data_IF_432811234325
#
_entry.id   IF_432811234325
#
_cell.length_a   1.000
_cell.length_b   1.000
_cell.length_c   1.000
_cell.angle_alpha   90.00
_cell.angle_beta   90.00
_cell.angle_gamma   90.00
#
_symmetry.space_group_name_H-M   'P 1'
#
loop_
_entity.id
_entity.type
_entity.pdbx_description
1 polymer ?
#
# COMPACT_ATOMS: atom_id res chain seq x y z
N UNK A 1 -0.99 2.52 -12.84
CA UNK A 1 -0.56 1.39 -12.25
C UNK A 1 -0.85 1.92 -11.33
N UNK A 2 -1.03 3.04 -10.54
CA UNK A 2 -1.85 4.01 -9.59
C UNK A 2 -2.91 4.52 -10.38
N UNK A 3 -4.17 4.37 -9.69
CA UNK A 3 -5.01 5.40 -10.10
C UNK A 3 -5.34 6.57 -9.12
N UNK A 4 -5.32 6.39 -8.00
CA UNK A 4 -6.13 7.34 -7.37
C UNK A 4 -4.90 7.04 -5.76
N UNK A 5 -4.66 7.96 -4.97
CA UNK A 5 -4.33 7.18 -3.74
C UNK A 5 -5.35 8.84 -2.30
N UNK A 6 -6.23 8.10 -1.83
CA UNK A 6 -6.48 8.46 -1.09
C UNK A 6 -7.03 8.17 0.22
N UNK A 7 -7.86 8.93 1.44
CA UNK A 7 -7.51 8.42 2.57
C UNK A 7 -7.57 10.01 3.92
N UNK A 8 -7.76 9.74 5.07
CA UNK A 8 -7.38 10.64 5.86
C UNK A 8 -6.61 10.34 7.01
N UNK A 9 -5.53 11.26 7.44
CA UNK A 9 -4.74 10.39 8.57
C UNK A 9 -3.97 9.23 8.32
N UNK A 10 -3.57 8.25 8.92
CA UNK A 10 -3.01 7.11 8.46
C UNK A 10 -4.03 6.20 8.10
N UNK A 11 -5.10 6.57 7.79
CA UNK A 11 -6.07 5.45 7.43
C UNK A 11 -5.73 5.81 5.44
N UNK A 12 -5.09 5.44 4.74
CA UNK A 12 -4.90 5.37 3.65
C UNK A 12 -5.07 4.48 1.90
N UNK A 13 -5.27 4.63 1.17
CA UNK A 13 -5.72 3.66 0.31
C UNK A 13 -5.30 3.89 -1.31
N UNK A 14 -4.43 3.13 -1.84
CA UNK A 14 -4.19 3.04 -2.64
C UNK A 14 -4.93 2.35 -4.25
N UNK A 15 -5.53 2.95 -5.03
CA UNK A 15 -6.41 1.93 -6.28
C UNK A 15 -5.46 2.21 -7.03
N UNK A 16 -5.41 1.04 -7.71
CA UNK A 16 -4.76 0.55 -8.66
C UNK A 16 -5.98 0.36 -9.80
N UNK A 17 -5.28 0.82 -10.94
CA UNK A 17 -6.00 0.50 -12.39
C UNK A 17 -6.37 -0.90 -12.44
N UNK A 18 -7.67 -0.95 -13.32
CA UNK A 18 -8.45 -1.72 -13.63
C UNK A 18 -7.63 -3.33 -14.62
N UNK A 19 -6.37 -2.66 -15.22
CA UNK A 19 -5.73 -3.33 -16.28
C UNK A 19 -4.17 -3.57 -15.27
N UNK A 20 -4.29 -3.14 -14.01
CA UNK A 20 -2.94 -3.52 -13.13
C UNK A 20 -2.52 -5.04 -12.68
N UNK A 21 -3.69 -5.50 -12.90
CA UNK A 21 -3.75 -7.15 -12.66
C UNK A 21 -3.83 -7.40 -11.05
N UNK A 22 -4.76 -6.36 -10.48
CA UNK A 22 -4.80 -6.12 -9.35
C UNK A 22 -4.26 -5.84 -8.43
N UNK A 23 -4.99 -5.98 -6.68
CA UNK A 23 -4.06 -5.20 -6.21
C UNK A 23 -3.39 -6.82 -4.82
N UNK A 24 -3.56 -8.11 -5.04
CA UNK A 24 -3.02 -8.87 -4.88
C UNK A 24 -1.80 -9.39 -4.82
N UNK A 25 -0.93 -9.48 -6.16
CA UNK A 25 0.03 -9.37 -6.41
C UNK A 25 0.96 -8.65 -5.80
N UNK A 26 0.29 -7.21 -6.02
CA UNK A 26 1.52 -6.44 -5.00
C UNK A 26 1.31 -6.05 -3.57
N UNK A 27 0.13 -6.53 -2.57
CA UNK A 27 0.38 -7.05 -0.98
C UNK A 27 0.96 -8.03 -0.66
N UNK A 28 1.47 -9.41 -2.03
CA UNK A 28 1.78 -10.08 -1.68
C UNK A 28 3.80 -10.03 -2.14
N UNK A 29 3.85 -8.75 -3.18
CA UNK A 29 5.27 -8.19 -2.80
C UNK A 29 5.79 -7.46 -2.02
N UNK A 30 4.58 -7.28 -1.00
CA UNK A 30 5.00 -5.94 -0.10
C UNK A 30 5.37 -6.97 0.92
N UNK A 31 4.48 -8.41 1.32
CA UNK A 31 5.06 -8.90 2.56
C UNK A 31 6.24 -9.56 2.06
N UNK A 32 6.24 -9.86 0.84
CA UNK A 32 7.97 -10.70 0.99
C UNK A 32 8.89 -9.32 1.20
N UNK A 33 8.68 -8.05 1.62
CA UNK A 33 9.42 -7.11 1.65
C UNK A 33 9.55 -6.58 3.43
N UNK A 34 8.38 -7.10 3.93
CA UNK A 34 8.32 -7.65 5.25
C UNK A 34 7.11 -6.59 5.92
N UNK A 35 6.08 -6.00 4.69
CA UNK A 35 5.39 -4.79 5.02
C UNK A 35 4.28 -5.64 4.79
N UNK A 36 2.89 -5.74 5.88
CA UNK A 36 1.79 -6.56 5.96
C UNK A 36 0.91 -5.55 5.47
N UNK A 37 0.32 -5.39 4.01
CA UNK A 37 -0.95 -4.79 3.60
C UNK A 37 -1.71 -5.94 3.02
N UNK A 38 -3.13 -5.27 3.24
CA UNK A 38 -4.40 -6.10 2.43
C UNK A 38 -5.25 -5.20 1.58
N UNK A 39 -5.61 -6.01 0.47
CA UNK A 39 -6.30 -5.79 -0.90
C UNK A 39 -7.97 -5.94 -0.12
N UNK A 40 -9.00 -5.04 -1.04
CA UNK A 40 -10.34 -4.51 -0.91
C UNK A 40 -10.74 -5.07 -2.60
N UNK A 41 -11.58 -5.26 -2.51
CA UNK A 41 -12.55 -4.94 -3.84
C UNK A 41 -11.65 -5.46 -5.22
N UNK A 42 -10.75 -6.12 -5.16
CA UNK A 42 -9.76 -6.09 -6.23
C UNK A 42 -8.56 -5.66 -6.51
N UNK A 43 -8.87 -3.88 -6.79
CA UNK A 43 -8.24 -3.00 -6.54
C UNK A 43 -7.48 -2.42 -6.04
N UNK A 44 -7.74 -2.11 -5.07
CA UNK A 44 -7.72 -1.15 -3.47
C UNK A 44 -6.78 -1.72 -2.44
N UNK A 45 -5.63 -1.55 -2.08
CA UNK A 45 -4.72 -1.54 -1.27
C UNK A 45 -5.15 -0.45 -0.08
N UNK A 46 -5.33 -1.10 1.16
CA UNK A 46 -5.38 -0.48 2.36
C UNK A 46 -4.26 -0.23 3.54
N UNK A 47 -3.80 0.81 3.91
CA UNK A 47 -2.50 0.72 4.60
C UNK A 47 -3.28 1.45 5.96
N UNK A 48 -3.13 0.92 7.34
CA UNK A 48 -3.90 1.52 8.38
C UNK A 48 -2.88 1.31 9.35
N UNK A 49 -1.39 1.86 9.52
CA UNK A 49 -0.04 1.48 10.38
C UNK A 49 -0.56 2.07 11.79
N UNK A 50 -0.26 1.29 12.90
CA UNK A 50 -0.38 1.87 14.49
C UNK A 50 -0.01 3.15 14.55
N UNK A 51 -0.75 3.48 15.56
CA UNK A 51 -0.54 5.07 15.60
C UNK A 51 0.39 5.59 16.42
N UNK A 52 0.95 4.43 17.14
CA UNK A 52 2.37 4.67 17.67
C UNK A 52 3.56 5.04 16.45
N UNK A 53 3.48 4.63 15.01
CA UNK A 53 4.69 4.37 14.04
C UNK A 53 5.87 6.13 14.36
N UNK A 54 7.02 5.59 14.36
CA UNK A 54 7.79 6.77 13.95
C UNK A 54 8.15 7.56 12.76
N UNK A 55 8.40 8.48 12.69
CA UNK A 55 8.99 9.21 11.15
C UNK A 55 9.39 8.44 10.42
N UNK A 56 10.77 7.69 11.09
CA UNK A 56 11.57 6.78 10.08
C UNK A 56 10.86 5.47 9.67
N UNK A 57 9.62 5.07 10.21
CA UNK A 57 8.94 3.92 10.00
C UNK A 57 7.96 4.21 8.98
N UNK A 58 7.37 6.08 8.97
CA UNK A 58 6.67 6.06 7.88
C UNK A 58 7.34 6.28 6.55
N UNK A 59 8.73 7.14 6.65
CA UNK A 59 9.58 7.10 5.57
C UNK A 59 9.62 5.52 4.69
N UNK A 60 9.90 3.87 5.75
CA UNK A 60 10.36 3.03 5.27
C UNK A 60 9.18 2.29 4.71
N UNK A 61 7.88 2.68 5.35
CA UNK A 61 6.54 2.06 4.74
C UNK A 61 6.61 2.78 2.96
N UNK A 62 6.83 4.22 3.39
CA UNK A 62 6.57 4.63 2.10
C UNK A 62 7.60 4.07 0.98
N UNK A 63 8.52 3.55 1.43
CA UNK A 63 9.76 3.22 0.36
C UNK A 63 9.61 1.84 -0.47
N UNK A 64 8.93 1.12 0.91
CA UNK A 64 8.27 -0.39 0.41
C UNK A 64 7.50 -0.57 -0.49
N UNK A 65 6.37 0.87 -0.44
CA UNK A 65 5.36 1.26 -1.37
C UNK A 65 6.26 1.96 -2.81
N UNK A 66 6.82 2.31 -2.88
CA UNK A 66 8.02 2.75 -4.26
C UNK A 66 8.64 1.65 -4.83
N UNK A 67 8.78 0.66 -4.44
CA UNK A 67 9.61 -0.46 -4.52
C UNK A 67 8.72 -1.61 -5.36
N UNK A 68 7.63 -1.36 -5.04
CA UNK A 68 6.60 -2.46 -5.53
C UNK A 68 5.74 -1.68 -6.52
N UNK A 69 5.54 -0.51 -6.54
CA UNK A 69 4.88 0.48 -7.47
C UNK A 69 5.20 0.72 -8.52
N UNK A 70 6.90 0.86 -8.91
CA UNK A 70 7.74 1.47 -9.62
C UNK A 70 7.45 0.84 -11.35
#
# INVERSE_FOLDING_TARGET
>A
LVKEVRGQGLMLAVELDSEAGGARPVCEALQARGLLAKETHDHTIRIAPPLILTDAQADWIGDQFKAVLA
#
